data_IF_380072597240
#
_entry.id   IF_380072597240
#
_cell.length_a   1.000
_cell.length_b   1.000
_cell.length_c   1.000
_cell.angle_alpha   90.00
_cell.angle_beta   90.00
_cell.angle_gamma   90.00
#
_symmetry.space_group_name_H-M   'P 1'
#
loop_
_entity.id
_entity.type
_entity.pdbx_description
1 polymer ?
#
# COMPACT_ATOMS: atom_id res chain seq x y z
N UNK A 1 2.71 -20.30 -11.15
CA UNK A 1 3.37 -20.84 -9.60
C UNK A 1 2.39 -20.50 -9.20
N UNK A 2 2.35 -21.00 -7.72
CA UNK A 2 1.84 -21.03 -6.48
C UNK A 2 1.72 -19.35 -5.42
N UNK A 3 0.81 -18.94 -5.39
CA UNK A 3 0.91 -17.38 -5.07
C UNK A 3 0.06 -16.77 -4.41
N UNK A 4 0.19 -16.92 -2.56
CA UNK A 4 -0.38 -16.74 -1.78
C UNK A 4 -0.52 -14.80 -1.07
N UNK A 5 -1.55 -14.52 -1.44
CA UNK A 5 -2.12 -12.69 -1.23
C UNK A 5 -2.43 -13.06 0.16
N UNK A 6 -1.49 -12.60 1.00
CA UNK A 6 -2.41 -12.21 2.54
C UNK A 6 -2.61 -10.35 2.49
N UNK A 7 -3.47 -10.43 2.81
CA UNK A 7 -4.36 -9.14 3.25
C UNK A 7 -5.28 -9.33 1.60
N UNK A 8 -5.86 -10.00 1.89
CA UNK A 8 -6.79 -10.70 0.03
C UNK A 8 -8.20 -9.45 0.07
N UNK A 9 -8.73 -9.36 1.08
CA UNK A 9 -9.78 -8.33 1.33
C UNK A 9 -9.65 -6.49 0.68
N UNK A 10 -8.26 -6.80 0.70
CA UNK A 10 -7.89 -5.15 0.72
C UNK A 10 -8.25 -4.66 -0.40
N UNK A 11 -7.75 -2.83 -0.62
CA UNK A 11 -7.78 -2.35 -1.45
C UNK A 11 -6.70 -2.55 -2.73
N UNK A 12 -5.30 -3.04 -2.45
CA UNK A 12 -4.46 -3.53 -3.19
C UNK A 12 -4.50 -5.17 -3.43
N UNK A 13 -5.13 -6.38 -1.99
CA UNK A 13 -4.90 -7.60 -1.91
C UNK A 13 -5.60 -7.99 -2.89
N UNK A 14 -7.08 -7.75 -3.19
CA UNK A 14 -8.42 -8.50 -4.05
C UNK A 14 -7.64 -8.15 -5.47
N UNK A 15 -7.83 -6.51 -6.09
CA UNK A 15 -6.85 -6.54 -7.20
C UNK A 15 -5.60 -7.63 -7.79
N UNK A 16 -4.46 -7.62 -7.04
CA UNK A 16 -3.53 -8.04 -7.01
C UNK A 16 -3.73 -9.54 -7.43
N UNK A 17 -4.73 -10.38 -6.50
CA UNK A 17 -5.40 -11.49 -6.81
C UNK A 17 -6.43 -11.99 -7.97
N UNK A 18 -6.66 -10.94 -8.52
CA UNK A 18 -7.37 -11.29 -9.95
C UNK A 18 -5.88 -11.38 -10.84
N UNK A 19 -5.37 -10.01 -10.54
CA UNK A 19 -4.95 -9.93 -11.81
C UNK A 19 -3.35 -11.36 -12.23
N UNK A 20 -2.90 -11.64 -11.19
CA UNK A 20 -2.29 -12.97 -11.18
C UNK A 20 -2.57 -14.28 -11.33
N UNK A 21 -4.23 -14.32 -10.71
CA UNK A 21 -4.79 -15.47 -11.19
C UNK A 21 -5.12 -15.46 -12.71
N UNK A 22 -5.43 -14.42 -13.31
CA UNK A 22 -5.87 -14.04 -14.99
C UNK A 22 -5.01 -14.40 -15.70
N UNK A 23 -3.57 -13.69 -15.04
CA UNK A 23 -2.26 -14.47 -15.60
C UNK A 23 -1.69 -15.61 -15.72
N UNK A 24 -2.86 -16.11 -14.92
CA UNK A 24 -2.91 -18.29 -14.88
C UNK A 24 -1.81 -18.75 -13.89
N UNK A 25 -1.03 -17.81 -12.81
CA UNK A 25 -1.12 -18.58 -11.14
C UNK A 25 -2.38 -19.08 -10.52
N UNK A 26 -1.74 -20.28 -10.14
CA UNK A 26 -2.40 -20.73 -9.05
C UNK A 26 -2.25 -19.47 -7.67
N UNK A 27 -3.49 -19.06 -7.03
CA UNK A 27 -3.64 -18.01 -6.26
C UNK A 27 -4.44 -18.12 -4.84
N UNK A 28 -4.22 -18.17 -4.02
CA UNK A 28 -4.98 -18.13 -2.86
C UNK A 28 -4.30 -16.95 -2.29
N UNK A 29 -6.19 -16.48 -0.79
CA UNK A 29 -5.80 -15.32 -0.39
C UNK A 29 -6.13 -15.57 1.14
N UNK A 30 -5.33 -15.12 2.03
CA UNK A 30 -5.78 -14.93 3.16
C UNK A 30 -5.78 -13.64 4.31
N UNK A 31 -6.91 -13.48 4.78
CA UNK A 31 -7.69 -12.01 5.34
C UNK A 31 -8.32 -12.81 6.76
N UNK A 32 -8.17 -11.71 7.75
CA UNK A 32 -9.21 -11.48 9.09
C UNK A 32 -10.16 -10.29 8.85
N UNK A 33 -10.19 -9.95 7.80
CA UNK A 33 -11.45 -8.65 7.38
C UNK A 33 -11.02 -7.77 8.62
N UNK A 34 -10.22 -7.17 9.25
CA UNK A 34 -10.25 -6.39 10.01
C UNK A 34 -10.01 -4.93 9.53
N UNK A 35 -9.98 -4.90 8.22
CA UNK A 35 -10.00 -3.71 7.79
C UNK A 35 -11.58 -3.27 7.47
N UNK A 36 -12.53 -4.14 7.62
CA UNK A 36 -14.33 -4.11 7.85
C UNK A 36 -14.45 -3.38 9.25
N UNK A 37 -13.70 -4.05 10.17
CA UNK A 37 -13.44 -3.81 11.40
C UNK A 37 -13.52 -1.86 11.75
N UNK A 38 -11.83 -1.34 11.35
CA UNK A 38 -12.00 0.11 11.41
C UNK A 38 -12.91 0.57 10.73
N UNK A 39 -13.58 0.10 9.91
CA UNK A 39 -14.91 1.33 9.12
C UNK A 39 -15.70 1.44 10.09
N UNK A 40 -16.21 0.28 10.90
CA UNK A 40 -17.22 0.52 12.14
C UNK A 40 -16.48 1.45 13.23
N UNK A 41 -15.22 1.11 13.38
CA UNK A 41 -14.53 1.94 15.11
C UNK A 41 -15.10 3.44 14.20
N UNK A 42 -14.14 3.28 13.40
CA UNK A 42 -13.98 5.46 12.68
C UNK A 42 -15.48 5.94 12.35
N UNK A 43 -16.60 5.12 11.90
CA UNK A 43 -18.14 5.21 11.23
C UNK A 43 -17.82 5.96 9.98
N UNK A 44 -16.39 5.22 9.21
CA UNK A 44 -15.81 5.65 7.60
C UNK A 44 -16.55 4.15 7.09
N UNK A 45 -16.85 4.40 5.58
CA UNK A 45 -16.67 3.18 4.77
C UNK A 45 -16.18 3.46 3.27
N UNK A 46 -16.26 2.69 2.41
CA UNK A 46 -15.89 2.55 0.99
C UNK A 46 -16.82 3.01 0.18
N UNK A 47 -16.26 4.59 -0.74
CA UNK A 47 -17.40 4.92 -1.47
C UNK A 47 -17.89 3.98 -2.01
N UNK A 48 -17.53 3.00 -2.61
CA UNK A 48 -17.63 2.08 -3.55
C UNK A 48 -18.19 0.91 -2.79
N UNK A 49 -19.00 0.01 -3.31
CA UNK A 49 -19.82 -0.88 -1.92
C UNK A 49 -18.71 -2.14 -2.13
N UNK A 50 -18.55 -2.88 -1.28
CA UNK A 50 -17.74 -3.89 -1.21
C UNK A 50 -18.46 -5.28 -0.95
N UNK A 51 -18.45 -6.18 -2.00
CA UNK A 51 -18.92 -7.50 -1.46
C UNK A 51 -18.06 -8.47 -0.74
N UNK A 52 -19.13 -9.04 -0.18
CA UNK A 52 -17.62 -10.17 0.84
C UNK A 52 -16.76 -10.59 0.23
N UNK A 53 -15.63 -11.21 0.62
CA UNK A 53 -14.75 -11.47 -0.39
C UNK A 53 -15.02 -13.22 -0.86
N UNK A 54 -16.04 -14.28 -0.09
CA UNK A 54 -16.51 -15.34 -0.90
C UNK A 54 -17.33 -15.26 -1.94
N UNK A 55 -17.94 -14.01 -1.90
CA UNK A 55 -18.98 -13.48 -3.38
C UNK A 55 -18.45 -13.14 -4.47
N UNK A 56 -17.21 -12.62 -4.17
CA UNK A 56 -16.27 -11.95 -4.97
C UNK A 56 -15.47 -12.99 -5.50
N UNK A 57 -15.10 -13.98 -5.31
CA UNK A 57 -14.46 -15.55 -5.25
C UNK A 57 -15.65 -16.46 -6.52
N UNK A 58 -16.36 -16.81 -5.70
CA UNK A 58 -17.72 -17.08 -6.73
C UNK A 58 -17.87 -16.22 -7.97
N UNK A 59 -17.74 -15.21 -7.96
CA UNK A 59 -18.06 -14.47 -9.26
C UNK A 59 -16.95 -14.35 -10.22
N UNK A 60 -15.59 -14.26 -9.53
CA UNK A 60 -14.05 -14.40 -10.32
C UNK A 60 -14.47 -15.88 -11.10
N UNK A 61 -14.92 -16.58 -10.67
CA UNK A 61 -15.07 -18.59 -11.06
C UNK A 61 -16.35 -18.44 -12.05
N UNK A 62 -17.22 -17.25 -11.57
CA UNK A 62 -18.64 -17.61 -12.43
C UNK A 62 -17.88 -17.22 -13.72
N UNK A 63 -17.03 -15.45 -13.96
CA UNK A 63 -16.91 -14.78 -15.54
C UNK A 63 -15.77 -15.58 -15.73
N UNK A 64 -14.66 -16.01 -15.26
CA UNK A 64 -13.03 -16.59 -15.96
C UNK A 64 -12.82 -18.16 -15.95
N UNK A 65 -13.68 -18.94 -14.99
CA UNK A 65 -13.32 -19.94 -14.78
C UNK A 65 -12.23 -20.67 -13.92
N UNK A 66 -11.64 -19.77 -13.49
CA UNK A 66 -9.93 -19.43 -12.53
C UNK A 66 -10.68 -19.34 -11.35
N UNK A 67 -9.80 -20.11 -10.71
CA UNK A 67 -10.10 -20.54 -8.92
C UNK A 67 -9.62 -19.66 -7.96
N UNK A 68 -9.60 -18.99 -7.05
CA UNK A 68 -8.90 -18.08 -5.95
C UNK A 68 -9.26 -19.37 -4.86
N UNK A 69 -8.09 -19.51 -3.70
CA UNK A 69 -8.24 -20.05 -2.53
C UNK A 69 -8.42 -18.78 -1.66
N UNK A 70 -9.22 -19.81 -0.08
CA UNK A 70 -9.55 -19.06 0.52
C UNK A 70 -9.21 -19.28 1.82
N UNK A 71 -8.25 -18.58 2.75
CA UNK A 71 -8.43 -18.67 4.28
C UNK A 71 -8.96 -18.22 4.95
N UNK A 72 -8.98 -17.74 6.17
CA UNK A 72 -9.63 -16.94 7.24
C UNK A 72 -9.14 -16.92 8.20
N UNK A 73 -8.28 -15.74 8.99
CA UNK A 73 -7.33 -15.86 9.93
C UNK A 73 -6.42 -14.71 10.45
N UNK A 74 -6.10 -14.72 11.17
CA UNK A 74 -4.83 -13.26 11.16
C UNK A 74 -3.97 -13.87 11.39
N UNK A 75 -2.49 -13.03 10.83
CA UNK A 75 -1.44 -13.54 10.95
C UNK A 75 -0.59 -13.28 12.55
N UNK A 76 -1.02 -13.08 13.06
CA UNK A 76 -0.45 -12.55 14.71
C UNK A 76 -0.48 -14.10 15.44
N UNK A 77 -1.35 -14.85 14.48
CA UNK A 77 -1.60 -16.32 15.14
C UNK A 77 -0.55 -16.89 14.46
N UNK A 78 0.37 -17.57 14.88
CA UNK A 78 1.65 -17.92 14.27
C UNK A 78 1.06 -19.42 13.74
N UNK A 79 0.19 -20.65 14.53
CA UNK A 79 -0.48 -21.88 13.95
C UNK A 79 -0.86 -21.51 12.68
N UNK A 80 -2.14 -20.50 12.37
CA UNK A 80 -2.55 -19.95 11.63
C UNK A 80 -1.64 -19.81 10.07
N UNK A 81 -0.77 -18.69 10.70
CA UNK A 81 0.55 -18.54 9.27
C UNK A 81 1.15 -19.68 9.01
N UNK A 82 1.50 -20.79 9.82
CA UNK A 82 2.27 -21.92 9.47
C UNK A 82 0.92 -22.65 8.95
N UNK A 83 -0.08 -22.98 8.95
CA UNK A 83 -0.82 -24.48 8.47
C UNK A 83 -1.91 -23.45 7.22
N UNK A 84 -1.21 -22.07 6.82
CA UNK A 84 -1.90 -21.57 5.70
C UNK A 84 -0.45 -21.66 4.44
N UNK A 85 0.96 -22.05 4.87
CA UNK A 85 1.81 -21.86 3.86
C UNK A 85 2.30 -23.40 4.08
N UNK A 86 2.17 -24.45 5.05
CA UNK A 86 1.98 -25.87 4.89
C UNK A 86 1.36 -26.02 3.65
N UNK A 87 -0.51 -26.20 3.87
CA UNK A 87 -1.76 -26.58 3.35
C UNK A 87 -1.11 -25.99 1.68
N UNK A 88 -1.28 -24.72 1.67
CA UNK A 88 -1.22 -24.02 0.13
C UNK A 88 0.41 -24.57 -0.37
N UNK A 89 1.14 -24.49 0.24
CA UNK A 89 2.72 -24.64 -0.17
C UNK A 89 2.87 -23.72 -1.38
N UNK A 90 3.07 -22.51 -1.33
CA UNK A 90 3.29 -21.05 -2.29
C UNK A 90 4.68 -21.41 -2.66
N UNK A 91 4.45 -20.71 -3.88
CA UNK A 91 6.45 -20.46 -4.43
C UNK A 91 6.57 -18.57 -4.16
N UNK A 92 5.47 -18.23 -4.06
CA UNK A 92 5.61 -16.72 -3.47
C UNK A 92 4.49 -16.29 -2.28
N UNK A 93 4.81 -15.69 -1.79
CA UNK A 93 3.86 -15.10 -0.81
C UNK A 93 3.71 -13.52 -0.96
N UNK A 94 3.10 -13.04 -1.36
CA UNK A 94 2.38 -11.37 -1.48
C UNK A 94 2.05 -11.05 -0.15
N UNK A 95 2.59 -9.98 1.10
CA UNK A 95 2.37 -10.14 2.01
C UNK A 95 1.46 -8.31 2.06
N UNK A 96 0.36 -8.16 2.02
CA UNK A 96 -0.01 -7.31 2.30
C UNK A 96 -1.03 -6.54 3.49
N UNK A 97 -1.30 -7.81 4.45
CA UNK A 97 -1.77 -7.80 5.76
C UNK A 97 -1.59 -7.32 6.68
N UNK A 98 -1.19 -5.86 6.65
CA UNK A 98 -0.88 -4.93 7.60
C UNK A 98 -2.08 -3.54 7.77
N UNK A 99 -1.97 -3.18 8.98
CA UNK A 99 -2.43 -2.09 9.49
C UNK A 99 -1.59 -0.87 8.44
N UNK A 100 -2.69 0.02 7.31
CA UNK A 100 -1.74 0.57 6.35
C UNK A 100 -1.80 1.99 6.26
N UNK A 101 -2.40 2.18 7.33
CA UNK A 101 -2.84 4.13 7.67
C UNK A 101 -2.01 4.69 8.79
N UNK A 102 -0.85 6.07 8.39
CA UNK A 102 -0.31 6.27 9.18
C UNK A 102 -0.88 7.18 9.93
N UNK A 103 -2.06 8.30 10.15
CA UNK A 103 -2.92 9.08 10.55
C UNK A 103 -3.93 7.24 11.69
N UNK A 104 -4.24 6.39 11.12
CA UNK A 104 -4.44 5.50 12.19
C UNK A 104 -3.98 4.76 13.47
N UNK A 105 -2.23 4.83 12.94
CA UNK A 105 -1.31 4.56 13.47
C UNK A 105 -1.20 5.56 15.00
N UNK A 106 -1.77 6.87 14.45
CA UNK A 106 -1.44 8.40 15.54
C UNK A 106 -2.93 8.96 16.03
N UNK A 107 -3.77 7.70 16.26
CA UNK A 107 -5.01 8.43 17.19
C UNK A 107 -4.69 7.95 18.40
N UNK A 108 -4.20 7.42 19.09
CA UNK A 108 -3.80 7.02 20.40
C UNK A 108 -2.46 6.14 20.65
N UNK A 109 -2.54 5.67 22.14
CA UNK A 109 -1.69 4.49 22.43
C UNK A 109 -2.10 3.32 21.79
N UNK A 110 -3.56 3.10 22.47
CA UNK A 110 -3.93 1.69 21.46
C UNK A 110 -3.75 1.35 20.01
N UNK A 111 -4.33 2.20 18.96
CA UNK A 111 -3.87 2.71 17.78
C UNK A 111 -2.33 2.15 17.63
N UNK A 112 -1.30 2.89 18.05
CA UNK A 112 -0.08 2.36 18.19
C UNK A 112 0.77 1.25 18.57
N UNK A 113 0.30 0.40 19.00
CA UNK A 113 0.21 -0.21 19.76
C UNK A 113 -0.15 -1.57 18.89
N UNK A 114 -1.00 -1.93 18.64
CA UNK A 114 -2.00 -2.60 17.76
C UNK A 114 -1.18 -2.28 16.27
N UNK A 115 -0.56 -1.44 15.77
CA UNK A 115 -0.07 -1.22 14.31
C UNK A 115 0.90 -1.83 14.59
N UNK A 116 2.00 -1.61 15.64
CA UNK A 116 3.29 -2.62 15.94
C UNK A 116 2.90 -4.39 15.87
N UNK A 117 2.01 -4.39 17.07
CA UNK A 117 1.87 -5.55 17.09
C UNK A 117 1.00 -6.67 15.79
N UNK A 118 0.45 -5.73 15.15
CA UNK A 118 -0.25 -6.22 14.06
C UNK A 118 0.54 -6.51 12.70
N UNK A 119 1.98 -5.95 12.85
CA UNK A 119 2.34 -5.30 11.63
C UNK A 119 3.76 -5.97 11.46
N UNK A 120 4.57 -6.02 13.10
CA UNK A 120 5.64 -6.49 13.06
C UNK A 120 5.54 -8.28 13.30
N UNK A 121 5.24 -8.24 14.37
CA UNK A 121 4.46 -9.98 14.73
C UNK A 121 4.24 -10.55 13.60
N UNK A 122 2.71 -10.14 13.24
CA UNK A 122 2.69 -10.99 11.30
C UNK A 122 3.44 -11.04 10.57
N UNK A 123 4.46 -10.05 10.61
CA UNK A 123 5.39 -10.32 9.41
C UNK A 123 7.03 -11.11 10.02
N UNK A 124 7.00 -11.04 11.26
CA UNK A 124 7.45 -12.28 12.13
C UNK A 124 7.36 -13.78 11.55
N UNK A 125 6.05 -13.78 12.19
CA UNK A 125 5.27 -15.13 12.19
C UNK A 125 5.49 -15.58 10.47
N UNK A 126 5.38 -14.96 9.28
CA UNK A 126 5.50 -15.22 8.11
C UNK A 126 6.80 -15.56 7.74
N UNK A 127 7.84 -14.68 8.51
CA UNK A 127 9.24 -15.21 7.98
C UNK A 127 9.40 -16.36 8.64
N UNK A 128 9.19 -16.82 9.95
CA UNK A 128 9.38 -18.06 10.55
C UNK A 128 9.14 -19.00 9.90
N UNK A 129 7.72 -19.09 9.53
CA UNK A 129 7.14 -20.21 8.61
C UNK A 129 7.67 -20.23 7.46
N UNK A 130 8.08 -19.35 6.96
CA UNK A 130 8.60 -19.65 5.57
C UNK A 130 9.86 -20.41 5.82
N UNK A 131 11.23 -19.82 6.92
CA UNK A 131 11.75 -20.08 7.44
C UNK A 131 12.19 -21.96 7.37
N UNK A 132 10.89 -22.44 8.34
CA UNK A 132 10.70 -23.70 8.60
C UNK A 132 10.02 -25.18 7.70
N UNK A 133 9.08 -23.87 7.18
CA UNK A 133 8.35 -25.27 6.29
C UNK A 133 9.29 -25.25 4.51
N UNK A 134 9.37 -24.14 4.03
CA UNK A 134 10.14 -23.82 2.93
C UNK A 134 11.31 -22.68 2.67
N UNK A 135 12.01 -22.55 3.23
CA UNK A 135 13.29 -21.29 2.33
C UNK A 135 13.33 -20.89 1.43
N UNK A 136 12.86 -21.66 0.22
CA UNK A 136 12.46 -20.88 -0.92
C UNK A 136 11.59 -20.54 -1.59
N UNK A 137 10.85 -20.28 -0.54
CA UNK A 137 9.47 -19.48 -0.98
C UNK A 137 10.42 -18.11 -1.10
N UNK A 138 9.69 -17.48 -1.99
CA UNK A 138 10.09 -15.91 -1.97
C UNK A 138 9.36 -14.82 -1.18
N UNK A 139 8.92 -13.98 -0.53
CA UNK A 139 8.57 -13.21 0.28
C UNK A 139 8.55 -11.78 -0.57
N UNK A 140 7.36 -11.44 -0.92
CA UNK A 140 6.99 -10.21 -1.28
C UNK A 140 5.87 -8.99 -0.58
N UNK A 141 7.38 -8.28 0.01
CA UNK A 141 6.14 -7.88 1.15
C UNK A 141 5.86 -6.18 0.46
N UNK A 142 4.77 -5.73 0.67
CA UNK A 142 4.57 -4.20 0.53
C UNK A 142 4.92 -3.28 1.37
N UNK A 143 6.49 -2.67 1.44
CA UNK A 143 6.87 -1.59 2.42
C UNK A 143 6.32 0.04 2.01
N UNK A 144 6.69 0.87 2.41
CA UNK A 144 6.12 2.31 2.21
C UNK A 144 7.55 3.86 1.83
N UNK A 145 7.27 4.19 0.99
CA UNK A 145 8.28 5.66 0.31
C UNK A 145 8.37 6.16 1.76
N UNK A 146 7.28 6.30 2.68
CA UNK A 146 7.01 6.84 4.13
C UNK A 146 8.39 6.64 5.44
N UNK A 147 8.66 5.60 4.80
CA UNK A 147 10.20 4.58 5.89
C UNK A 147 11.19 5.68 5.73
N UNK A 148 11.44 6.56 4.53
CA UNK A 148 12.40 6.94 4.16
C UNK A 148 12.40 8.71 4.78
N UNK A 149 11.47 9.11 5.53
CA UNK A 149 11.30 10.54 6.07
C UNK A 149 11.21 11.54 4.97
N UNK A 150 11.83 12.59 5.43
CA UNK A 150 12.18 13.84 4.61
C UNK A 150 14.04 13.89 4.46
N UNK A 151 14.30 13.28 3.54
CA UNK A 151 16.25 13.26 3.57
C UNK A 151 16.65 14.18 2.84
N UNK A 152 17.58 14.71 2.90
CA UNK A 152 18.34 16.31 2.39
C UNK A 152 19.21 15.23 1.60
N UNK A 153 19.47 14.70 0.83
CA UNK A 153 19.87 13.45 0.06
C UNK A 153 19.24 12.85 -0.65
N UNK A 154 19.57 12.57 -1.75
CA UNK A 154 19.32 10.82 -2.63
C UNK A 154 18.68 10.01 -2.04
N UNK A 155 17.51 9.65 -2.64
CA UNK A 155 17.34 8.46 -1.84
C UNK A 155 16.90 7.36 -3.10
N UNK A 156 18.05 6.31 -2.75
CA UNK A 156 18.47 5.36 -3.27
C UNK A 156 17.32 3.55 -3.26
N UNK A 157 17.38 3.21 -3.92
CA UNK A 157 16.78 1.34 -3.61
C UNK A 157 17.48 0.47 -3.26
N UNK A 158 16.92 0.80 -1.43
CA UNK A 158 17.28 0.29 -0.10
C UNK A 158 18.32 0.05 -0.10
N UNK A 159 19.83 0.51 -0.57
CA UNK A 159 20.98 0.56 -0.66
C UNK A 159 21.81 1.53 -0.69
N UNK A 160 23.10 2.02 0.23
CA UNK A 160 23.54 3.09 0.40
C UNK A 160 25.23 2.62 0.74
N UNK A 161 26.30 2.90 -0.82
CA UNK A 161 27.35 2.68 -0.26
C UNK A 161 27.69 4.20 1.10
N UNK A 162 28.18 3.92 1.85
CA UNK A 162 29.04 4.78 2.72
C UNK A 162 30.42 4.97 2.92
N UNK A 163 31.08 5.91 2.48
CA UNK A 163 32.39 6.32 3.59
C UNK A 163 32.63 7.06 4.48
N UNK A 164 33.15 6.29 5.23
CA UNK A 164 33.79 7.06 7.07
C UNK A 164 34.88 6.81 7.12
N UNK A 165 35.43 7.76 7.56
CA UNK A 165 36.90 7.76 7.93
C UNK A 165 38.03 6.99 7.43
N UNK A 166 37.50 7.15 5.79
CA UNK A 166 38.87 6.50 4.41
C UNK A 166 37.67 4.57 4.53
N UNK A 167 37.03 4.20 5.22
CA UNK A 167 36.21 2.73 5.32
C UNK A 167 34.94 2.50 4.24
N UNK A 168 35.15 1.71 3.75
CA UNK A 168 34.00 1.99 2.43
C UNK A 168 32.93 0.86 3.12
N UNK A 169 31.20 1.26 3.22
CA UNK A 169 30.52 -0.20 3.85
C UNK A 169 29.20 0.30 2.94
N UNK A 170 28.46 -0.77 2.67
CA UNK A 170 27.08 -0.79 1.98
C UNK A 170 26.41 -1.18 2.99
N UNK A 171 25.41 -0.36 3.41
CA UNK A 171 24.43 -0.22 4.19
C UNK A 171 22.90 0.30 3.57
N UNK A 172 22.30 -0.44 4.72
CA UNK A 172 20.51 0.07 4.60
C UNK A 172 20.37 1.32 4.07
N UNK A 173 19.61 1.98 3.39
CA UNK A 173 19.58 3.32 3.42
C UNK A 173 18.51 3.75 4.46
N UNK A 174 19.37 5.18 4.84
CA UNK A 174 19.21 5.73 6.60
C UNK A 174 17.51 5.94 6.75
N UNK A 175 16.75 5.27 7.52
CA UNK A 175 15.64 5.24 7.51
C UNK A 175 14.77 6.08 8.74
N UNK A 176 13.93 7.14 8.29
CA UNK A 176 13.42 8.35 8.72
C UNK A 176 12.08 8.08 9.22
N UNK A 177 11.47 7.36 9.93
CA UNK A 177 9.83 7.33 9.55
C UNK A 177 9.12 8.28 10.56
N UNK A 178 8.20 8.85 9.93
CA UNK A 178 7.05 10.03 10.19
C UNK A 178 6.47 9.59 11.17
N UNK A 179 5.96 8.25 11.63
CA UNK A 179 4.46 7.79 12.42
C UNK A 179 4.77 6.54 12.82
N UNK A 180 4.00 5.46 13.78
CA UNK A 180 4.01 4.88 13.62
C UNK A 180 3.65 3.26 12.85
N UNK A 181 3.10 3.59 12.18
CA UNK A 181 2.86 2.96 10.96
C UNK A 181 3.93 2.49 10.18
N UNK A 182 4.74 3.87 10.07
CA UNK A 182 6.03 3.80 9.03
C UNK A 182 7.24 3.51 9.40
N UNK A 183 7.07 3.06 11.02
CA UNK A 183 8.36 2.52 11.78
C UNK A 183 8.05 1.17 11.91
N UNK A 184 6.96 0.70 11.98
CA UNK A 184 6.53 -0.64 11.65
C UNK A 184 7.22 -1.10 10.67
N UNK A 185 7.41 -0.41 9.49
CA UNK A 185 7.70 -0.89 8.46
C UNK A 185 9.13 -1.09 8.21
N UNK A 186 9.53 0.13 8.78
CA UNK A 186 11.22 0.11 9.10
C UNK A 186 11.53 -1.45 9.66
N UNK A 187 10.80 -1.40 11.07
CA UNK A 187 11.22 -2.88 11.28
C UNK A 187 11.03 -4.45 10.59
N UNK A 188 9.99 -4.10 10.31
CA UNK A 188 9.80 -5.08 9.15
C UNK A 188 11.00 -5.42 7.80
N UNK A 189 11.19 -4.15 7.56
CA UNK A 189 12.59 -4.33 6.18
C UNK A 189 13.16 -4.48 6.91
N UNK A 190 14.11 -4.90 8.32
CA UNK A 190 14.97 -4.93 9.14
C UNK A 190 14.98 -6.51 9.19
N UNK A 191 13.90 -6.95 9.77
CA UNK A 191 13.43 -7.93 10.21
C UNK A 191 13.37 -9.05 9.08
N UNK A 192 13.28 -8.83 7.38
CA UNK A 192 13.14 -9.40 6.53
C UNK A 192 15.10 -9.40 6.12
N UNK A 193 15.70 -8.18 6.20
CA UNK A 193 16.98 -8.20 5.81
C UNK A 193 17.79 -9.14 6.69
N UNK A 194 17.68 -9.30 8.14
CA UNK A 194 18.30 -10.02 8.92
C UNK A 194 17.99 -11.45 8.78
N UNK A 195 16.67 -12.11 8.34
CA UNK A 195 16.00 -13.13 8.11
C UNK A 195 16.96 -13.63 6.62
N UNK A 196 17.01 -13.06 5.55
CA UNK A 196 17.86 -13.30 4.21
C UNK A 196 19.26 -13.16 4.31
N UNK A 197 20.15 -13.01 5.10
CA UNK A 197 21.35 -13.02 5.68
C UNK A 197 21.84 -13.83 6.25
N UNK A 198 21.01 -14.14 7.48
CA UNK A 198 21.02 -15.60 8.35
C UNK A 198 20.60 -16.55 8.20
N UNK A 199 19.32 -16.80 7.95
CA UNK A 199 18.63 -18.21 7.17
C UNK A 199 18.69 -18.38 5.80
N UNK A 200 19.04 -17.37 5.18
CA UNK A 200 19.71 -17.99 3.90
C UNK A 200 17.74 -17.78 2.90
N UNK A 201 17.16 -16.71 3.41
CA UNK A 201 15.85 -16.58 2.76
C UNK A 201 15.72 -15.75 1.83
N UNK A 202 15.03 -15.11 0.76
CA UNK A 202 15.02 -14.23 -0.13
C UNK A 202 13.68 -13.24 -0.12
N UNK A 203 13.51 -12.44 -0.10
CA UNK A 203 12.46 -11.25 -0.04
C UNK A 203 12.62 -10.09 -1.01
N UNK A 204 11.74 -9.54 -1.44
CA UNK A 204 11.72 -8.07 -1.79
C UNK A 204 10.65 -7.51 -1.07
N UNK A 205 11.32 -6.02 -0.92
CA UNK A 205 10.70 -4.70 0.03
C UNK A 205 10.21 -4.20 -1.17
N UNK A 206 8.90 -3.93 -1.26
CA UNK A 206 8.37 -2.58 -2.23
C UNK A 206 8.41 -1.40 -1.82
N UNK A 207 9.03 -0.58 -1.87
CA UNK A 207 8.79 0.28 -0.56
C UNK A 207 7.78 1.54 -1.70
N UNK A 208 6.56 1.85 -1.18
CA UNK A 208 5.40 2.15 -1.99
C UNK A 208 5.41 3.36 -1.87
N UNK A 209 5.10 4.06 -2.91
CA UNK A 209 4.42 5.53 -3.06
C UNK A 209 2.92 5.42 -2.96
N UNK A 210 2.22 6.53 -2.64
CA UNK A 210 0.78 6.92 -2.34
C UNK A 210 0.05 6.49 -3.99
N UNK A 211 -0.57 5.16 -3.45
CA UNK A 211 -1.50 4.47 -4.68
C UNK A 211 -2.62 5.48 -5.52
N UNK A 212 -3.19 5.97 -6.20
CA UNK A 212 -4.41 6.30 -6.47
C UNK A 212 -5.28 4.99 -8.01
N UNK A 213 -6.35 5.58 -7.87
CA UNK A 213 -6.88 4.42 -8.82
C UNK A 213 -7.83 3.38 -7.82
N UNK A 214 -9.03 3.28 -8.36
CA UNK A 214 -10.08 2.51 -8.06
C UNK A 214 -9.98 1.14 -8.75
N UNK A 215 -9.88 1.17 -9.69
CA UNK A 215 -10.13 0.04 -10.69
C UNK A 215 -9.24 -0.55 -11.59
N UNK A 216 -8.88 -1.84 -11.79
CA UNK A 216 -8.08 -2.24 -12.83
C UNK A 216 -8.78 -3.34 -13.85
N UNK A 217 -8.69 -3.93 -15.32
CA UNK A 217 -8.93 -4.17 -15.85
C UNK A 217 -9.96 -5.24 -15.36
N UNK A 218 -9.50 -6.22 -14.46
CA UNK A 218 -10.06 -7.51 -14.07
C UNK A 218 -11.05 -7.06 -13.01
N UNK A 219 -10.99 -5.94 -12.22
CA UNK A 219 -12.25 -5.33 -11.32
C UNK A 219 -13.65 -4.91 -11.94
N UNK A 220 -12.92 -4.63 -13.31
CA UNK A 220 -14.37 -3.58 -14.07
C UNK A 220 -14.89 -4.44 -14.69
N UNK A 221 -14.79 -5.90 -14.78
CA UNK A 221 -15.03 -7.14 -15.61
C UNK A 221 -16.94 -6.89 -14.73
N UNK A 222 -17.07 -6.81 -13.44
CA UNK A 222 -18.22 -6.82 -12.94
C UNK A 222 -17.97 -6.20 -11.80
N UNK A 223 -19.33 -5.25 -11.35
CA UNK A 223 -19.59 -4.72 -9.93
C UNK A 223 -19.40 -5.05 -8.99
N UNK A 224 -19.81 -6.10 -9.01
CA UNK A 224 -19.69 -6.72 -7.82
C UNK A 224 -17.95 -7.42 -7.32
N UNK A 225 -16.99 -7.45 -8.06
CA UNK A 225 -15.30 -7.52 -8.09
C UNK A 225 -14.42 -6.45 -7.67
N UNK A 226 -15.32 -5.34 -7.63
CA UNK A 226 -15.01 -3.91 -7.03
C UNK A 226 -13.96 -3.85 -5.82
N UNK A 227 -12.96 -3.56 -5.82
CA UNK A 227 -12.14 -2.93 -4.76
C UNK A 227 -12.19 -1.72 -4.10
N UNK A 228 -11.98 -1.47 -2.56
CA UNK A 228 -12.26 -0.11 -1.60
C UNK A 228 -12.00 0.74 -2.59
N UNK A 229 -12.36 1.82 -1.88
CA UNK A 229 -12.29 3.55 -2.60
C UNK A 229 -12.22 4.26 -1.50
N UNK A 230 -11.25 3.82 -0.36
CA UNK A 230 -11.27 5.04 0.40
C UNK A 230 -11.07 6.43 0.24
N UNK A 231 -11.81 7.55 1.03
CA UNK A 231 -11.62 9.21 0.99
C UNK A 231 -11.81 9.82 2.10
N UNK A 232 -11.42 8.92 3.26
CA UNK A 232 -11.89 9.68 4.51
C UNK A 232 -10.20 10.11 5.09
N UNK A 233 -10.18 10.55 6.25
CA UNK A 233 -9.27 11.39 6.30
C UNK A 233 -7.78 9.91 6.67
N UNK A 234 -7.93 9.26 7.38
CA UNK A 234 -7.36 8.13 7.89
C UNK A 234 -6.67 7.19 6.63
N UNK A 235 -7.83 6.58 5.51
CA UNK A 235 -7.32 5.51 4.98
C UNK A 235 -7.37 6.20 3.66
N UNK A 236 -8.10 7.73 3.04
CA UNK A 236 -8.13 7.95 1.96
C UNK A 236 -6.75 8.64 1.27
N UNK A 237 -6.85 8.21 0.13
CA UNK A 237 -5.20 8.70 -0.39
C UNK A 237 -5.10 10.44 -0.82
N UNK A 238 -4.21 10.89 -1.10
CA UNK A 238 -4.43 12.48 -1.16
C UNK A 238 -5.08 13.08 -3.07
N UNK A 239 -4.30 11.81 -4.13
CA UNK A 239 -5.55 12.39 -5.16
C UNK A 239 -6.76 11.48 -5.08
N UNK A 240 -7.16 9.96 -4.76
CA UNK A 240 -8.64 9.79 -4.60
C UNK A 240 -9.25 10.79 -3.64
N UNK A 241 -9.12 11.52 -2.51
CA UNK A 241 -9.33 12.11 -1.66
C UNK A 241 -10.49 13.80 -2.81
N UNK A 242 -8.86 13.84 -3.49
CA UNK A 242 -9.12 15.59 -3.86
C UNK A 242 -9.97 15.25 -5.26
N UNK A 243 -10.17 14.20 -6.04
CA UNK A 243 -10.97 13.26 -6.83
C UNK A 243 -12.81 13.69 -6.64
N UNK A 244 -12.52 13.14 -5.16
CA UNK A 244 -13.87 13.18 -4.55
C UNK A 244 -14.16 14.55 -4.24
N UNK A 245 -13.37 15.32 -3.48
CA UNK A 245 -13.92 16.61 -3.04
C UNK A 245 -14.23 17.42 -4.48
N UNK A 246 -13.89 17.14 -5.96
CA UNK A 246 -14.13 18.11 -6.42
C UNK A 246 -15.40 17.69 -7.45
N UNK A 247 -15.44 16.44 -7.54
CA UNK A 247 -17.02 15.72 -7.98
C UNK A 247 -17.80 16.53 -6.98
N UNK A 248 -17.79 16.19 -5.62
CA UNK A 248 -18.91 16.91 -4.77
C UNK A 248 -18.95 18.39 -4.30
N UNK A 249 -18.04 19.21 -5.51
CA UNK A 249 -18.13 20.38 -4.86
C UNK A 249 -18.00 21.11 -3.99
N UNK A 250 -16.80 20.11 -3.25
CA UNK A 250 -16.08 20.28 -1.85
C UNK A 250 -14.86 21.25 -2.37
N UNK A 251 -14.19 22.36 -1.76
CA UNK A 251 -12.37 22.88 -1.65
C UNK A 251 -11.62 21.19 -1.59
N UNK A 252 -10.49 21.56 -2.36
CA UNK A 252 -9.33 20.10 -2.18
C UNK A 252 -9.11 21.01 -1.30
N UNK A 253 -8.75 20.25 0.12
CA UNK A 253 -8.03 20.47 1.35
C UNK A 253 -6.70 20.20 0.99
N UNK A 254 -5.75 21.06 0.79
CA UNK A 254 -4.47 21.15 1.02
C UNK A 254 -4.01 20.65 2.29
N UNK A 255 -3.04 20.47 2.80
CA UNK A 255 -2.44 20.53 4.23
C UNK A 255 -1.02 21.40 3.74
N UNK A 256 -0.94 22.45 4.57
CA UNK A 256 0.33 23.32 4.58
C UNK A 256 0.19 24.28 3.63
N UNK A 257 1.72 24.54 3.38
CA UNK A 257 1.81 25.03 2.07
C UNK A 257 1.45 24.75 0.61
N UNK A 258 1.31 22.84 0.80
CA UNK A 258 1.20 21.74 -0.33
C UNK A 258 2.80 21.86 -1.07
N UNK A 259 3.94 22.32 -0.52
CA UNK A 259 5.48 22.08 -1.38
C UNK A 259 5.51 20.43 -0.86
N UNK A 260 5.05 19.65 0.07
CA UNK A 260 5.19 18.43 0.49
C UNK A 260 5.48 17.44 -0.68
N UNK A 261 6.55 16.99 -0.94
CA UNK A 261 6.50 15.97 -2.49
C UNK A 261 6.07 14.65 -1.88
N UNK A 262 5.28 13.80 -3.14
CA UNK A 262 5.04 12.10 -2.61
C UNK A 262 5.17 11.58 -4.07
N UNK A 263 5.93 10.36 -4.19
CA UNK A 263 6.05 9.28 -5.17
C UNK A 263 4.87 8.74 -5.10
N UNK A 264 3.54 9.04 -6.03
CA UNK A 264 2.56 8.23 -6.61
C UNK A 264 2.98 7.46 -7.22
N UNK A 265 1.80 6.44 -7.45
CA UNK A 265 1.64 5.23 -8.39
C UNK A 265 -0.25 4.46 -8.60
N UNK A 266 -0.12 4.37 -9.75
CA UNK A 266 -1.55 4.01 -10.16
C UNK A 266 -1.67 2.41 -9.67
N UNK A 267 -2.93 2.26 -9.43
CA UNK A 267 -2.98 0.55 -8.91
C UNK A 267 -2.88 -0.05 -9.75
N UNK A 268 -2.95 -0.42 -11.37
CA UNK A 268 -2.96 -1.18 -12.56
C UNK A 268 -0.89 -1.23 -12.24
N UNK A 269 0.04 -0.29 -12.32
CA UNK A 269 0.78 -0.82 -12.14
C UNK A 269 1.33 -1.22 -10.91
N UNK A 270 0.52 -1.13 -9.59
CA UNK A 270 0.49 -1.39 -8.30
C UNK A 270 1.16 -2.86 -8.18
N UNK A 271 -0.15 -3.55 -8.96
CA UNK A 271 -0.53 -5.09 -9.10
C UNK A 271 0.09 -5.47 -10.27
N UNK A 272 1.00 -4.55 -11.49
CA UNK A 272 1.81 -5.45 -12.32
C UNK A 272 3.64 -5.41 -11.66
N UNK A 273 3.53 -4.18 -10.77
CA UNK A 273 5.10 -4.66 -9.88
C UNK A 273 4.90 -5.74 -8.87
N UNK A 274 4.05 -6.17 -8.42
CA UNK A 274 3.85 -7.29 -7.70
C UNK A 274 4.39 -8.47 -8.56
N UNK A 275 3.54 -8.86 -9.91
CA UNK A 275 3.88 -9.97 -10.50
C UNK A 275 5.20 -9.79 -11.44
N UNK A 276 5.89 -8.33 -11.54
CA UNK A 276 7.06 -8.55 -11.98
C UNK A 276 8.43 -9.34 -10.53
N UNK A 277 7.83 -8.55 -9.05
CA UNK A 277 8.70 -8.74 -8.19
C UNK A 277 8.66 -10.70 -8.55
N UNK A 278 7.14 -11.15 -8.15
CA UNK A 278 6.95 -12.55 -7.83
C UNK A 278 7.72 -13.60 -9.37
N UNK A 279 7.43 -13.07 -10.47
CA UNK A 279 8.53 -13.66 -11.72
C UNK A 279 9.74 -13.79 -11.91
N UNK A 280 9.73 -12.46 -10.88
CA UNK A 280 11.83 -12.56 -10.88
C UNK A 280 12.18 -12.37 -9.36
N UNK A 281 12.24 -13.81 -8.64
CA UNK A 281 12.22 -13.61 -7.44
C UNK A 281 14.04 -13.16 -7.05
N UNK A 282 14.09 -12.86 -5.64
CA UNK A 282 15.24 -12.34 -5.04
C UNK A 282 16.07 -13.64 -5.17
N UNK A 283 17.62 -13.85 -4.97
CA UNK A 283 18.66 -14.88 -4.38
C UNK A 283 18.17 -15.25 -3.71
N UNK A 284 18.62 -16.67 -2.94
CA UNK A 284 18.69 -17.03 -1.95
C UNK A 284 19.64 -15.91 -0.82
N UNK A 285 19.63 -15.61 -0.19
CA UNK A 285 20.26 -14.76 1.01
C UNK A 285 20.06 -12.99 0.81
N UNK A 286 19.51 -12.97 -0.11
CA UNK A 286 19.36 -11.60 -0.97
C UNK A 286 17.94 -11.20 -0.16
N UNK A 287 17.84 -10.19 0.37
CA UNK A 287 17.20 -8.84 0.91
C UNK A 287 17.17 -7.35 -0.59
N UNK A 288 16.18 -7.36 -1.03
CA UNK A 288 15.92 -6.54 -2.68
C UNK A 288 15.39 -5.52 -2.18
N UNK A 289 15.49 -4.26 -2.20
CA UNK A 289 14.46 -3.69 -2.50
C UNK A 289 14.03 -2.74 -3.46
N UNK A 290 13.31 -2.41 -3.63
CA UNK A 290 12.61 -1.71 -4.76
C UNK A 290 11.24 -0.24 -4.42
N UNK A 291 12.23 0.53 -4.97
CA UNK A 291 10.91 2.22 -5.14
C UNK A 291 9.51 2.06 -5.96
N UNK A 292 8.90 1.72 -5.58
CA UNK A 292 7.78 1.59 -6.03
C UNK A 292 6.84 2.55 -6.20
N UNK A 293 6.98 3.57 -7.24
CA UNK A 293 6.39 4.98 -7.74
C UNK A 293 6.73 5.25 -9.38
N UNK A 294 5.82 5.98 -9.95
CA UNK A 294 5.69 5.91 -11.19
C UNK A 294 5.99 7.64 -11.38
N UNK A 295 5.70 8.41 -10.64
CA UNK A 295 5.74 10.31 -10.69
C UNK A 295 6.23 10.63 -9.18
N UNK A 296 7.08 11.59 -8.65
CA UNK A 296 6.97 12.30 -8.33
C UNK A 296 6.16 13.59 -8.17
N UNK A 297 5.04 14.13 -7.17
CA UNK A 297 4.65 15.47 -7.38
C UNK A 297 4.39 15.90 -5.73
N UNK A 298 4.45 17.02 -6.06
CA UNK A 298 4.19 17.94 -4.64
C UNK A 298 2.13 17.81 -4.90
N UNK A 299 1.98 17.81 -3.01
CA UNK A 299 0.40 17.81 -2.93
C UNK A 299 -0.38 18.76 -3.79
N UNK A 300 0.26 19.99 -4.07
CA UNK A 300 -0.18 21.49 -4.62
C UNK A 300 -0.28 20.89 -6.17
N UNK A 301 0.53 20.71 -6.63
CA UNK A 301 0.52 20.11 -8.07
C UNK A 301 -0.48 19.24 -8.28
N UNK A 302 -0.65 18.40 -7.52
CA UNK A 302 -1.55 17.51 -7.08
C UNK A 302 -2.83 18.03 -7.62
N UNK A 303 -3.06 18.78 -6.24
CA UNK A 303 -4.22 19.82 -6.26
C UNK A 303 -4.46 20.39 -7.55
N UNK A 304 -3.81 21.12 -8.59
CA UNK A 304 -3.95 21.92 -9.48
C UNK A 304 -4.00 20.83 -10.98
N UNK A 305 -3.68 19.48 -10.70
CA UNK A 305 -3.70 18.92 -12.11
C UNK A 305 -5.36 17.96 -11.89
N UNK A 306 -6.01 17.98 -10.45
CA UNK A 306 -7.36 17.80 -10.42
C UNK A 306 -8.00 18.74 -10.70
N UNK A 307 -7.69 19.71 -10.62
CA UNK A 307 -8.66 21.59 -10.43
C UNK A 307 -8.96 21.60 -11.78
N UNK A 308 -8.02 21.21 -12.60
CA UNK A 308 -7.65 21.43 -14.28
C UNK A 308 -8.18 20.60 -15.11
N UNK A 309 -8.35 19.47 -14.46
CA UNK A 309 -9.29 18.46 -15.13
C UNK A 309 -10.46 18.20 -14.89
N UNK A 310 -10.93 18.62 -13.88
CA UNK A 310 -12.35 18.54 -13.54
C UNK A 310 -13.18 19.95 -14.06
N UNK A 311 -13.95 19.46 -14.86
CA UNK A 311 -15.03 20.42 -16.32
C UNK A 311 -15.69 21.32 -15.40
N UNK A 312 -15.43 22.02 -13.91
CA UNK A 312 -16.35 22.74 -13.27
C UNK A 312 -15.10 23.35 -12.37
N UNK A 313 -15.56 24.83 -12.26
CA UNK A 313 -14.56 25.47 -10.97
C UNK A 313 -14.22 24.64 -9.76
N UNK A 314 -13.35 24.07 -9.67
CA UNK A 314 -12.71 23.74 -8.07
C UNK A 314 -11.71 24.71 -7.24
N UNK A 315 -12.23 24.90 -5.84
CA UNK A 315 -11.38 25.73 -4.98
C UNK A 315 -10.52 24.92 -4.46
N UNK A 316 -9.09 25.52 -3.55
CA UNK A 316 -8.01 24.76 -3.32
C UNK A 316 -8.22 25.68 -1.76
N UNK A 317 -8.11 24.86 -0.89
CA UNK A 317 -8.05 25.47 0.43
C UNK A 317 -6.98 24.89 0.89
N UNK A 318 -6.37 25.43 2.02
CA UNK A 318 -5.31 25.21 2.87
C UNK A 318 -5.35 24.90 4.06
N UNK A 319 -5.34 23.99 4.77
CA UNK A 319 -5.67 23.73 6.38
C UNK A 319 -4.32 23.42 6.85
N UNK A 320 -4.09 23.79 7.70
CA UNK A 320 -3.03 23.11 9.29
C UNK A 320 -2.68 21.96 8.91
N UNK A 321 -1.33 21.53 8.76
CA UNK A 321 -0.70 20.50 8.30
C UNK A 321 -1.04 20.29 9.64
N UNK A 322 -1.48 18.18 10.02
CA UNK A 322 -1.70 17.63 11.33
C UNK A 322 -0.31 17.00 11.50
N UNK A 323 0.53 16.79 10.51
CA UNK A 323 1.50 16.08 10.43
C UNK A 323 2.98 17.07 11.18
N UNK A 324 3.80 16.31 11.49
CA UNK A 324 4.95 16.92 12.07
C UNK A 324 6.00 16.46 10.29
N UNK A 325 6.34 17.22 9.46
CA UNK A 325 6.91 17.00 8.73
C UNK A 325 7.45 18.52 7.91
N UNK A 326 8.59 18.15 7.16
CA UNK A 326 9.56 19.51 6.80
C UNK A 326 8.77 20.21 5.60
N UNK A 327 8.45 21.25 5.73
CA UNK A 327 7.47 22.20 4.42
C UNK A 327 7.62 21.91 2.73
N UNK A 328 9.82 21.98 2.84
CA UNK A 328 9.80 21.62 1.67
C UNK A 328 10.22 20.15 1.82
N UNK A 329 10.16 19.15 0.79
CA UNK A 329 11.11 17.97 0.72
C UNK A 329 12.07 18.04 -0.75
N UNK A 330 13.74 18.07 -0.53
CA UNK A 330 14.32 17.36 -1.56
C UNK A 330 14.40 15.80 -1.23
N UNK A 331 13.15 15.72 -2.73
CA UNK A 331 12.54 14.67 -2.90
C UNK A 331 13.18 13.62 -4.10
N UNK A 332 14.52 13.52 -4.58
CA UNK A 332 15.01 13.07 -5.99
C UNK A 332 15.41 11.35 -5.12
N UNK A 333 14.42 10.65 -5.89
CA UNK A 333 14.64 8.81 -5.82
C UNK A 333 14.47 8.49 -7.13
N UNK A 334 15.91 7.48 -7.09
CA UNK A 334 16.16 6.54 -7.84
C UNK A 334 14.59 5.09 -7.42
N UNK A 335 14.07 5.35 -8.84
CA UNK A 335 12.98 4.00 -8.79
C UNK A 335 13.28 3.30 -10.35
N UNK A 336 14.61 2.81 -10.70
CA UNK A 336 14.57 2.23 -11.89
C UNK A 336 14.72 0.93 -12.72
N UNK A 337 14.33 0.07 -10.78
CA UNK A 337 14.80 -1.28 -11.14
C UNK A 337 13.29 -1.91 -11.36
N UNK A 338 11.96 -1.45 -11.37
CA UNK A 338 11.01 -2.07 -11.77
C UNK A 338 10.46 -1.71 -13.02
N UNK A 339 11.24 -0.65 -13.98
CA UNK A 339 11.08 -0.54 -15.47
C UNK A 339 12.23 -0.92 -15.89
N UNK A 340 13.14 -1.93 -15.06
CA UNK A 340 14.31 -2.61 -15.69
C UNK A 340 13.75 -4.08 -15.79
N UNK A 341 12.71 -4.14 -14.77
CA UNK A 341 12.24 -5.82 -15.18
C UNK A 341 11.12 -5.39 -16.28
N UNK A 342 10.45 -4.61 -16.61
CA UNK A 342 9.35 -4.46 -17.80
C UNK A 342 8.62 -3.49 -17.38
N UNK A 343 8.26 -2.80 -16.04
CA UNK A 343 7.23 -1.94 -16.17
C UNK A 343 6.91 -0.67 -17.28
N UNK A 344 6.06 -0.85 -17.23
CA UNK A 344 4.61 0.50 -18.08
C UNK A 344 4.60 1.32 -17.36
N UNK A 345 5.31 2.15 -16.73
CA UNK A 345 4.34 3.29 -15.83
C UNK A 345 3.29 3.75 -16.96
N UNK A 346 1.84 3.99 -15.94
CA UNK A 346 0.92 4.77 -16.37
C UNK A 346 0.93 6.07 -15.30
N UNK A 347 1.00 7.48 -16.18
CA UNK A 347 1.39 8.70 -15.92
C UNK A 347 0.20 8.98 -15.54
N UNK A 348 0.00 10.01 -14.53
CA UNK A 348 -1.11 10.79 -13.65
C UNK A 348 -1.99 11.69 -15.11
N UNK A 349 -1.13 12.09 -15.92
CA UNK A 349 -1.57 12.66 -17.70
C UNK A 349 -2.51 12.01 -18.62
N UNK A 350 -2.23 10.26 -18.16
CA UNK A 350 -2.92 9.44 -19.21
C UNK A 350 -4.22 9.31 -18.52
N UNK A 351 -5.38 10.03 -18.93
CA UNK A 351 -6.93 10.15 -18.35
C UNK A 351 -7.00 9.39 -17.39
N UNK A 352 -6.14 9.20 -16.53
CA UNK A 352 -6.75 8.36 -15.40
C UNK A 352 -7.22 8.80 -13.95
N UNK A 353 -7.41 10.31 -13.87
CA UNK A 353 -7.99 11.57 -13.39
C UNK A 353 -9.53 11.24 -13.58
N UNK A 354 -10.17 11.03 -14.75
CA UNK A 354 -11.65 11.18 -15.42
C UNK A 354 -12.19 9.63 -14.80
N UNK A 355 -11.53 8.79 -15.12
CA UNK A 355 -12.08 7.33 -14.11
C UNK A 355 -12.70 7.48 -12.92
N UNK A 356 -11.89 8.17 -12.38
CA UNK A 356 -11.97 8.82 -10.40
C UNK A 356 -13.13 9.27 -10.14
N UNK A 357 -13.53 10.57 -11.79
CA UNK A 357 -14.33 11.37 -11.67
C UNK A 357 -15.74 10.50 -11.82
N UNK A 358 -15.74 9.58 -12.91
CA UNK A 358 -17.10 8.99 -13.20
C UNK A 358 -17.23 7.96 -11.91
N UNK A 359 -16.44 7.23 -11.60
CA UNK A 359 -16.63 6.13 -10.22
C UNK A 359 -17.10 7.18 -9.29
N UNK A 360 -16.91 8.08 -9.41
CA UNK A 360 -16.94 9.02 -8.09
C UNK A 360 -18.36 9.59 -7.90
N UNK A 361 -19.03 9.99 -9.64
CA UNK A 361 -20.23 10.17 -9.75
C UNK A 361 -21.19 9.50 -9.58
N UNK A 362 -20.69 8.29 -9.56
CA UNK A 362 -22.07 7.16 -9.33
C UNK A 362 -22.25 7.16 -8.29
N UNK A 363 -21.42 6.93 -7.44
CA UNK A 363 -21.70 7.34 -5.91
C UNK A 363 -21.38 8.40 -4.96
N UNK A 364 -21.50 9.54 -5.31
CA UNK A 364 -21.36 10.72 -4.69
C UNK A 364 -22.75 10.97 -3.50
N UNK A 365 -24.00 10.24 -3.63
CA UNK A 365 -24.69 10.44 -2.66
C UNK A 365 -24.12 9.36 -1.30
N UNK A 366 -23.15 8.66 -1.65
CA UNK A 366 -22.39 7.87 -0.67
C UNK A 366 -21.23 8.34 0.41
N UNK A 367 -20.85 9.90 -0.05
CA UNK A 367 -19.76 10.69 0.35
C UNK A 367 -20.18 11.24 1.71
N UNK A 368 -19.50 11.13 2.88
CA UNK A 368 -20.11 11.72 3.97
C UNK A 368 -18.82 13.25 4.27
N UNK A 369 -19.47 14.15 4.54
CA UNK A 369 -18.51 15.10 4.47
C UNK A 369 -18.02 15.18 5.48
N UNK A 370 -18.27 14.72 6.57
CA UNK A 370 -17.50 14.58 8.15
C UNK A 370 -16.53 13.99 7.91
N UNK A 371 -16.30 12.66 7.03
CA UNK A 371 -15.13 11.55 7.11
C UNK A 371 -14.12 12.48 6.13
N UNK A 372 -14.29 13.82 5.60
CA UNK A 372 -12.79 14.21 4.84
C UNK A 372 -12.25 15.05 5.91
N UNK A 373 -12.67 15.22 6.80
CA UNK A 373 -12.06 16.28 7.90
C UNK A 373 -10.93 15.34 8.78
N UNK A 374 -9.55 16.25 9.25
CA UNK A 374 -8.50 15.74 9.55
C UNK A 374 -8.85 15.63 11.38
N UNK A 375 -9.06 14.35 11.60
CA UNK A 375 -9.55 14.59 13.19
C UNK A 375 -8.37 14.27 14.42
N UNK A 376 -7.16 14.02 13.50
CA UNK A 376 -5.60 13.38 14.14
C UNK A 376 -4.57 14.18 14.32
N UNK A 377 -4.25 15.28 15.13
CA UNK A 377 -2.88 16.05 15.51
C UNK A 377 -2.19 14.77 16.34
N UNK A 378 -0.74 14.69 15.54
CA UNK A 378 0.18 13.90 15.40
C UNK A 378 1.16 14.31 16.78
N UNK A 379 1.03 16.33 16.78
CA UNK A 379 1.86 16.76 17.72
C UNK A 379 1.32 16.93 19.07
N UNK A 380 1.07 16.01 19.76
CA UNK A 380 0.05 15.41 21.06
C UNK A 380 0.18 14.43 20.70
N UNK A 381 0.54 13.15 22.10
CA UNK A 381 -0.50 11.76 22.26
C UNK A 381 -1.64 12.20 22.59
N UNK A 382 -2.36 11.43 22.01
CA UNK A 382 -3.96 11.45 22.34
C UNK A 382 -4.44 11.32 23.68
N UNK A 383 -5.05 11.65 24.87
CA UNK A 383 -5.08 11.29 26.05
C UNK A 383 -6.00 10.67 26.02
N UNK A 384 -6.27 9.43 25.31
CA UNK A 384 -7.92 8.59 25.14
C UNK A 384 -8.27 8.43 26.51
#
# INVERSE_FOLDING_TARGET
MKILVLGGDGYLGWPTALHLSQAGHEVAVADNFVRRHYDDELGVESLVPIEPLRTRIAVWQELTGFTIGMYIGDLTDAMFTYHVIEDFRPEAVVHYAEQRAAPYSMIDRKHAVYTQQNNVVGTLNVLYAIAETNPDIHLVKLGTMGVYGTPNIDIEEGWLELEHNGRLDRVLYPKRPGSFYHLSKVHDSYNMEFACRIWDLRATDLNQGVVYGQATPQTEMDERLATRFDYDAVFGTVLNRFAIQAVIGHPLTVYGPGNQTRGIIDIRDTVRCIELACENPANRGEFRVFNQMTESLSVQEIADTVSRAYPADVTIEHLDNPRVEAPDHYYNVRHTKLVDLGLEPHLLSDTLIESLFEITKRYAHRVRLEALRPTVDWRKPSTG
#
